data_IF_233186777399
#
_entry.id   IF_233186777399
#
_cell.length_a   1.000
_cell.length_b   1.000
_cell.length_c   1.000
_cell.angle_alpha   90.00
_cell.angle_beta   90.00
_cell.angle_gamma   90.00
#
_symmetry.space_group_name_H-M   'P 1'
#
loop_
_entity.id
_entity.type
_entity.pdbx_description
1 polymer ?
#
# COMPACT_ATOMS: atom_id res chain seq x y z
N UNK A 1 5.02 21.86 11.87
CA UNK A 1 5.35 20.29 11.90
C UNK A 1 7.04 19.98 11.95
N UNK A 2 7.95 18.94 12.75
CA UNK A 2 8.93 18.40 12.65
C UNK A 2 9.56 18.17 11.07
N UNK A 3 9.24 17.49 10.61
CA UNK A 3 9.61 17.65 9.31
C UNK A 3 9.55 18.24 8.37
N UNK A 4 8.30 19.12 8.45
CA UNK A 4 8.54 20.57 7.79
C UNK A 4 9.97 21.59 8.32
N UNK A 5 10.11 21.61 9.05
CA UNK A 5 11.55 22.11 9.77
C UNK A 5 12.60 21.70 9.37
N UNK A 6 12.88 20.14 9.45
CA UNK A 6 13.81 19.08 8.71
C UNK A 6 14.21 19.16 7.26
N UNK A 7 13.10 19.40 6.56
CA UNK A 7 13.18 20.15 4.97
C UNK A 7 13.90 21.16 5.00
N UNK A 8 13.46 22.22 5.57
CA UNK A 8 13.63 23.59 5.54
C UNK A 8 15.16 23.73 5.51
N UNK A 9 15.80 22.85 6.96
CA UNK A 9 17.32 22.93 7.17
C UNK A 9 17.95 22.46 6.44
N UNK A 10 17.33 21.10 5.49
CA UNK A 10 18.34 20.77 4.55
C UNK A 10 18.52 21.64 3.25
N UNK A 11 16.39 23.02 2.95
CA UNK A 11 17.10 23.17 1.75
C UNK A 11 17.74 24.63 1.87
N UNK A 12 17.70 24.94 3.05
CA UNK A 12 18.78 26.12 3.31
C UNK A 12 20.55 25.89 3.45
N UNK A 13 20.50 24.66 3.65
CA UNK A 13 22.15 24.44 3.39
C UNK A 13 22.09 24.18 2.04
N UNK A 14 21.52 23.62 1.21
CA UNK A 14 22.33 23.38 -0.13
C UNK A 14 21.98 24.81 -0.54
N UNK A 15 20.97 25.98 -0.51
CA UNK A 15 20.87 26.97 -0.46
C UNK A 15 22.31 28.09 -0.20
N UNK A 16 22.78 27.89 0.45
CA UNK A 16 23.55 28.60 1.58
C UNK A 16 25.09 27.77 0.79
N UNK A 17 25.52 27.36 0.43
CA UNK A 17 26.73 26.14 -0.19
C UNK A 17 26.17 26.70 -1.52
N UNK A 18 25.15 27.31 -2.11
CA UNK A 18 25.06 27.14 -3.71
C UNK A 18 25.33 26.08 -4.84
N UNK A 19 24.43 24.76 -3.81
CA UNK A 19 24.28 23.95 -4.55
C UNK A 19 23.98 23.23 -5.81
N UNK A 20 22.32 24.18 -5.77
CA UNK A 20 21.26 24.05 -6.69
C UNK A 20 21.59 23.76 -8.07
N UNK A 21 22.60 24.33 -8.65
CA UNK A 21 22.82 24.06 -9.84
C UNK A 21 23.18 22.52 -10.29
N UNK A 22 23.85 21.76 -9.62
CA UNK A 22 23.90 20.05 -9.49
C UNK A 22 23.04 19.38 -8.47
N UNK A 23 22.12 19.85 -7.62
CA UNK A 23 20.83 19.11 -6.97
C UNK A 23 20.09 18.84 -7.14
N UNK A 24 19.23 17.80 -7.10
CA UNK A 24 17.81 17.45 -7.76
C UNK A 24 17.17 17.04 -6.25
N UNK A 25 16.10 17.59 -5.29
CA UNK A 25 15.56 17.39 -4.49
C UNK A 25 14.73 16.72 -4.90
N UNK A 26 14.49 15.24 -3.86
CA UNK A 26 12.53 14.84 -4.97
C UNK A 26 12.60 14.27 -3.19
N UNK A 27 10.64 14.43 -3.20
CA UNK A 27 10.39 14.31 -1.72
C UNK A 27 9.01 13.60 -1.99
N UNK A 28 9.13 12.47 -1.12
CA UNK A 28 8.30 11.47 -1.64
C UNK A 28 7.54 10.76 -0.22
N UNK A 29 6.72 10.18 -0.54
CA UNK A 29 5.83 8.90 0.40
C UNK A 29 5.88 7.86 -0.52
N UNK A 30 5.84 6.62 0.68
CA UNK A 30 5.49 5.32 0.00
C UNK A 30 3.81 4.98 -0.12
N UNK A 31 3.29 5.62 0.55
CA UNK A 31 1.67 5.67 0.93
C UNK A 31 1.03 6.46 1.27
N UNK A 32 -0.10 6.83 1.82
CA UNK A 32 -0.63 7.92 2.14
C UNK A 32 -1.78 7.20 3.48
N UNK A 33 -2.94 7.50 4.31
CA UNK A 33 -3.08 7.35 5.32
C UNK A 33 -4.73 7.66 5.35
N UNK A 34 -5.52 6.35 5.93
CA UNK A 34 -7.25 6.04 5.74
C UNK A 34 -7.54 6.40 7.34
N UNK A 35 -7.89 7.19 8.20
CA UNK A 35 -8.79 7.00 9.26
C UNK A 35 -9.30 5.49 9.31
N UNK A 36 -8.96 5.44 10.39
CA UNK A 36 -10.32 3.81 10.89
C UNK A 36 -10.83 4.15 12.23
N UNK A 37 -11.97 3.47 11.58
CA UNK A 37 -13.74 3.55 12.60
C UNK A 37 -13.72 2.31 12.82
N UNK A 38 -13.59 1.56 12.68
CA UNK A 38 -14.54 0.09 12.39
C UNK A 38 -12.89 -1.32 12.51
N UNK A 39 -13.65 -2.16 12.94
CA UNK A 39 -12.74 -3.18 13.26
C UNK A 39 -13.53 -4.62 13.00
N UNK A 40 -13.17 -5.75 11.50
CA UNK A 40 -13.50 -6.87 11.49
C UNK A 40 -12.57 -7.82 12.32
N UNK A 41 -13.08 -8.65 12.89
CA UNK A 41 -12.83 -9.67 13.76
C UNK A 41 -12.72 -11.04 13.05
N UNK A 42 -11.51 -11.44 11.82
CA UNK A 42 -11.66 -12.47 11.02
C UNK A 42 -11.89 -13.36 12.19
N UNK A 43 -11.09 -13.54 12.98
CA UNK A 43 -10.82 -14.76 13.58
C UNK A 43 -12.16 -15.49 14.83
N UNK A 44 -13.18 -14.18 14.71
CA UNK A 44 -14.57 -14.27 15.32
C UNK A 44 -15.54 -14.58 14.14
N UNK A 45 -15.45 -14.27 13.52
CA UNK A 45 -16.89 -14.60 12.03
C UNK A 45 -16.19 -15.94 11.79
N UNK A 46 -15.01 -16.93 11.30
CA UNK A 46 -14.78 -18.33 11.06
C UNK A 46 -15.01 -18.91 12.51
N UNK A 47 -15.09 -18.76 13.91
CA UNK A 47 -15.30 -19.35 14.93
C UNK A 47 -16.40 -19.53 15.66
N UNK A 48 -17.19 -18.95 14.99
CA UNK A 48 -18.56 -19.05 15.36
C UNK A 48 -19.14 -20.50 14.46
N UNK A 49 -18.34 -20.45 13.31
CA UNK A 49 -18.93 -21.85 12.22
C UNK A 49 -17.73 -22.63 12.48
N UNK A 50 -17.05 -23.06 13.77
CA UNK A 50 -16.10 -24.23 14.26
C UNK A 50 -15.25 -24.00 13.17
N UNK A 51 -15.02 -22.88 12.60
CA UNK A 51 -13.87 -23.06 11.34
C UNK A 51 -12.42 -23.22 11.98
N UNK A 52 -11.62 -23.62 11.85
CA UNK A 52 -10.37 -23.48 12.45
C UNK A 52 -9.00 -23.17 11.07
N UNK A 53 -8.20 -21.71 11.65
CA UNK A 53 -7.85 -21.42 9.99
C UNK A 53 -6.57 -20.38 11.04
N UNK A 54 -5.20 -20.63 10.56
CA UNK A 54 -3.77 -19.51 10.44
C UNK A 54 -4.33 -18.58 9.55
N UNK A 55 -4.27 -17.36 10.32
CA UNK A 55 -4.62 -16.06 9.82
C UNK A 55 -3.27 -15.59 9.27
N UNK A 56 -2.78 -14.43 8.45
CA UNK A 56 -2.29 -13.81 8.07
C UNK A 56 -2.86 -12.36 7.90
N UNK A 57 -2.53 -11.62 8.75
CA UNK A 57 -3.75 -10.44 8.28
C UNK A 57 -2.85 -9.09 8.21
N UNK A 58 -2.85 -8.21 7.22
CA UNK A 58 -2.11 -6.89 6.67
C UNK A 58 -3.87 -5.96 7.19
N UNK A 59 -3.99 -4.93 7.49
CA UNK A 59 -5.09 -3.85 7.59
C UNK A 59 -6.03 -3.69 6.61
N UNK A 60 -5.77 -4.12 5.29
CA UNK A 60 -6.64 -4.24 4.41
C UNK A 60 -7.08 -5.37 3.46
N UNK A 61 -5.89 -6.31 3.71
CA UNK A 61 -5.80 -7.60 3.05
C UNK A 61 -5.22 -8.63 3.87
N UNK A 62 -5.60 -10.08 3.77
CA UNK A 62 -5.91 -10.98 4.68
C UNK A 62 -5.58 -12.53 4.16
N UNK A 63 -4.88 -13.19 4.40
CA UNK A 63 -4.70 -14.54 3.79
C UNK A 63 -5.36 -15.43 4.96
N UNK A 64 -6.19 -16.57 4.53
CA UNK A 64 -6.65 -17.82 5.66
C UNK A 64 -6.27 -19.02 4.80
N UNK A 65 -5.10 -19.56 6.09
CA UNK A 65 -5.25 -20.94 5.56
C UNK A 65 -5.86 -22.02 6.38
N UNK A 66 -7.32 -22.67 5.55
CA UNK A 66 -7.43 -23.97 6.28
C UNK A 66 -6.54 -25.12 6.91
N UNK A 67 -6.79 -25.79 7.81
CA UNK A 67 -6.44 -26.72 7.69
C UNK A 67 -6.93 -28.21 6.87
N UNK A 68 -8.20 -28.11 6.62
CA UNK A 68 -8.67 -29.21 5.79
C UNK A 68 -9.37 -28.41 4.35
N UNK A 69 -8.97 -28.39 3.15
CA UNK A 69 -9.48 -28.41 2.17
C UNK A 69 -11.15 -28.17 2.23
N UNK A 70 -11.84 -29.22 2.47
CA UNK A 70 -13.30 -29.13 2.50
C UNK A 70 -14.40 -28.11 3.38
N UNK A 71 -12.98 -27.56 4.01
CA UNK A 71 -13.85 -26.67 5.10
C UNK A 71 -13.66 -25.02 4.50
N UNK A 72 -13.21 -25.18 3.16
CA UNK A 72 -12.78 -23.57 1.92
C UNK A 72 -14.46 -23.20 1.72
N UNK A 73 -15.47 -24.27 1.74
CA UNK A 73 -16.59 -23.33 1.11
C UNK A 73 -17.97 -22.81 1.85
N UNK A 74 -17.58 -23.78 3.26
CA UNK A 74 -18.48 -23.01 4.70
C UNK A 74 -17.27 -21.72 5.41
N UNK A 75 -16.25 -21.52 5.14
CA UNK A 75 -15.40 -20.61 5.71
C UNK A 75 -15.81 -19.60 4.47
N UNK A 76 -15.94 -19.69 2.81
CA UNK A 76 -16.04 -18.27 1.95
C UNK A 76 -17.90 -17.89 2.29
N UNK A 77 -18.54 -18.79 2.55
CA UNK A 77 -19.91 -18.38 3.33
C UNK A 77 -20.05 -17.85 4.21
N UNK A 78 -19.47 -17.73 5.61
CA UNK A 78 -19.51 -17.40 6.61
C UNK A 78 -18.54 -15.90 6.40
N UNK A 79 -17.86 -16.02 5.87
CA UNK A 79 -17.14 -14.69 5.71
C UNK A 79 -17.48 -13.40 4.32
N UNK A 80 -18.07 -13.86 3.63
CA UNK A 80 -18.67 -13.17 2.22
C UNK A 80 -20.31 -13.32 3.08
N UNK A 81 -20.57 -12.86 3.97
CA UNK A 81 -21.93 -13.04 4.94
C UNK A 81 -21.68 -11.35 5.13
N UNK A 82 -20.15 -10.75 5.85
CA UNK A 82 -19.94 -9.97 5.76
C UNK A 82 -20.20 -8.80 4.66
N UNK A 83 -20.88 -7.49 4.62
CA UNK A 83 -20.62 -6.91 3.14
C UNK A 83 -19.51 -5.73 3.20
N UNK A 84 -18.83 -5.65 4.25
CA UNK A 84 -17.38 -5.20 4.66
C UNK A 84 -16.03 -5.99 3.64
N UNK A 85 -16.30 -7.30 3.15
CA UNK A 85 -15.58 -7.66 2.98
C UNK A 85 -15.17 -7.99 1.45
N UNK A 86 -14.41 -8.45 0.83
CA UNK A 86 -14.42 -9.21 -0.02
C UNK A 86 -13.35 -10.16 -0.35
N UNK A 87 -14.73 -11.27 -0.61
CA UNK A 87 -14.05 -12.53 -0.17
C UNK A 87 -13.56 -13.36 -1.13
N UNK A 88 -12.31 -13.94 -1.63
CA UNK A 88 -12.34 -14.94 -2.81
C UNK A 88 -11.32 -16.35 -2.38
N UNK A 89 -11.97 -17.28 -3.47
CA UNK A 89 -10.97 -18.46 -3.05
C UNK A 89 -9.85 -18.20 -3.96
N UNK A 90 -9.01 -19.03 -4.58
CA UNK A 90 -7.50 -19.13 -4.39
C UNK A 90 -7.90 -18.89 -6.35
N UNK A 91 -8.95 -19.39 -7.21
CA UNK A 91 -9.21 -19.09 -8.52
C UNK A 91 -10.15 -17.91 -8.21
N UNK A 92 -10.82 -17.44 -7.50
CA UNK A 92 -11.55 -16.19 -8.03
C UNK A 92 -10.82 -14.67 -7.54
N UNK A 93 -9.33 -15.07 -7.10
CA UNK A 93 -8.92 -13.87 -6.55
C UNK A 93 -7.96 -13.06 -8.13
N UNK A 94 -8.59 -11.72 -8.08
CA UNK A 94 -8.61 -10.61 -9.47
C UNK A 94 -6.27 -10.27 -9.40
N UNK A 95 -6.71 -10.53 -10.77
CA UNK A 95 -5.16 -10.43 -11.18
C UNK A 95 -4.46 -9.04 -10.36
N UNK A 96 -5.35 -8.18 -10.16
CA UNK A 96 -4.33 -6.80 -9.47
C UNK A 96 -4.18 -6.89 -8.20
N UNK A 97 -4.43 -7.91 -7.66
CA UNK A 97 -4.46 -7.87 -5.93
C UNK A 97 -2.85 -8.63 -6.51
N UNK A 98 -2.68 -9.12 -6.95
CA UNK A 98 -0.84 -9.52 -7.02
C UNK A 98 -0.38 -10.76 -6.25
N UNK A 99 -1.05 -11.39 -6.06
CA UNK A 99 -0.82 -12.48 -4.82
C UNK A 99 0.26 -13.45 -5.48
N UNK A 100 1.40 -13.57 -4.72
CA UNK A 100 2.25 -14.87 -4.86
C UNK A 100 1.62 -16.71 -5.11
N UNK A 101 1.69 -17.11 -5.83
CA UNK A 101 1.37 -18.26 -6.26
C UNK A 101 1.36 -19.30 -5.23
N UNK A 102 2.48 -19.90 -4.77
CA UNK A 102 2.69 -20.45 -3.79
C UNK A 102 2.83 -20.10 -1.85
N UNK A 103 2.60 -18.81 -2.00
CA UNK A 103 2.46 -18.57 -0.61
C UNK A 103 1.10 -18.29 -0.14
N UNK A 104 0.14 -17.62 -0.59
CA UNK A 104 -0.71 -17.54 -1.16
C UNK A 104 -1.88 -18.40 -0.18
N UNK A 105 -3.01 -17.37 0.72
CA UNK A 105 -3.91 -18.57 1.20
C UNK A 105 -4.81 -19.60 0.64
N UNK A 106 -5.56 -20.38 0.96
CA UNK A 106 -6.89 -20.77 0.78
C UNK A 106 -8.03 -19.91 0.13
N UNK A 107 -7.75 -18.86 1.19
CA UNK A 107 -9.22 -17.93 0.86
C UNK A 107 -8.46 -16.43 1.04
N UNK A 108 -8.14 -15.29 0.59
CA UNK A 108 -7.78 -14.33 0.20
C UNK A 108 -9.28 -13.27 0.44
N UNK A 109 -9.24 -12.19 1.63
CA UNK A 109 -9.80 -10.94 1.57
C UNK A 109 -9.25 -9.78 2.16
N UNK A 110 -9.86 -8.55 1.18
CA UNK A 110 -9.72 -7.36 0.97
C UNK A 110 -11.12 -6.87 2.30
N UNK A 111 -10.88 -5.65 2.44
CA UNK A 111 -11.63 -4.50 2.92
C UNK A 111 -11.04 -3.33 2.51
N UNK A 112 -12.19 -1.91 2.54
CA UNK A 112 -11.50 -0.93 2.50
C UNK A 112 -11.91 0.23 3.36
N UNK A 113 -11.55 1.43 3.68
CA UNK A 113 -11.53 1.97 4.40
C UNK A 113 -12.92 2.56 4.69
N UNK A 114 -13.52 2.87 6.07
CA UNK A 114 -12.60 2.69 7.41
C UNK A 114 -12.75 1.67 8.04
N UNK A 115 -12.85 0.05 7.43
CA UNK A 115 -12.47 -0.95 8.18
C UNK A 115 -11.27 -1.15 8.35
N UNK A 116 -10.55 -2.27 9.32
CA UNK A 116 -9.48 -2.69 9.32
C UNK A 116 -9.57 -4.63 9.92
N UNK A 117 -9.16 -5.41 9.64
CA UNK A 117 -8.99 -6.48 9.88
C UNK A 117 -8.33 -6.88 10.90
N UNK A 118 -8.67 -7.58 11.92
CA UNK A 118 -8.25 -7.81 13.46
C UNK A 118 -8.12 -9.79 13.28
N UNK A 119 -7.64 -10.00 14.42
CA UNK A 119 -7.62 -11.42 15.08
C UNK A 119 -7.63 -11.30 15.80
N UNK A 120 -7.90 -10.04 16.49
CA UNK A 120 -7.95 -10.37 17.93
C UNK A 120 -9.34 -9.31 18.61
N UNK A 121 -9.79 -9.28 19.69
CA UNK A 121 -11.03 -8.24 20.38
C UNK A 121 -10.06 -6.89 20.58
N UNK A 122 -9.59 -5.98 19.83
CA UNK A 122 -9.48 -4.69 20.22
C UNK A 122 -10.57 -3.72 20.61
N UNK A 123 -10.11 -3.37 21.67
CA UNK A 123 -11.41 -2.12 21.79
C UNK A 123 -11.55 -0.93 21.20
N UNK A 124 -10.22 -0.40 20.76
CA UNK A 124 -10.14 0.74 19.74
C UNK A 124 -9.31 0.73 18.90
N UNK A 125 -9.58 1.05 17.50
CA UNK A 125 -9.21 1.21 15.99
C UNK A 125 -8.02 2.14 16.12
N UNK A 126 -6.71 1.79 15.53
CA UNK A 126 -5.59 3.19 15.60
C UNK A 126 -6.86 4.06 14.53
N UNK A 127 -5.81 5.42 15.11
CA UNK A 127 -6.43 6.87 14.82
C UNK A 127 -6.02 6.69 12.85
N UNK A 128 -5.52 5.69 12.43
CA UNK A 128 -5.09 5.53 10.88
C UNK A 128 -4.29 4.28 10.37
N UNK A 129 -4.67 3.73 9.16
CA UNK A 129 -4.00 2.47 8.37
C UNK A 129 -3.50 2.88 7.35
N UNK A 130 -3.19 2.22 6.54
CA UNK A 130 -2.87 2.19 5.09
C UNK A 130 -2.90 0.90 4.73
N UNK A 131 -2.25 0.56 3.02
CA UNK A 131 -2.14 -1.08 2.29
C UNK A 131 -3.87 -1.35 1.97
N UNK A 132 -4.91 -0.57 1.92
CA UNK A 132 -5.93 0.07 1.24
C UNK A 132 -5.54 -0.10 -0.56
N UNK A 133 -6.46 -0.76 -1.14
CA UNK A 133 -6.74 -0.20 -2.51
C UNK A 133 -6.53 1.02 -3.15
N UNK A 134 -5.96 1.89 -3.81
CA UNK A 134 -5.19 3.30 -3.89
C UNK A 134 -6.93 3.15 -5.32
N UNK A 135 -7.22 2.64 -5.92
CA UNK A 135 -8.49 2.81 -6.31
C UNK A 135 -9.79 2.98 -5.90
N UNK A 136 -9.62 2.42 -4.91
CA UNK A 136 -11.09 2.64 -3.88
C UNK A 136 -10.76 3.64 -3.07
N UNK A 137 -9.21 3.90 -2.72
CA UNK A 137 -8.90 4.66 -1.07
C UNK A 137 -8.39 5.79 -1.69
N UNK A 138 -8.57 6.78 -2.22
CA UNK A 138 -7.89 7.71 -2.81
C UNK A 138 -6.79 8.59 -1.49
N UNK A 139 -7.08 8.17 -0.42
CA UNK A 139 -5.90 9.08 0.75
C UNK A 139 -4.92 7.91 0.97
N UNK A 140 -4.61 7.08 0.05
CA UNK A 140 -3.54 5.86 0.11
C UNK A 140 -2.74 6.60 -0.99
N UNK A 141 -3.15 7.44 -1.80
CA UNK A 141 -1.80 8.15 -2.91
C UNK A 141 -1.02 8.88 -1.95
N UNK A 142 0.46 8.50 -2.25
CA UNK A 142 1.33 9.31 -1.62
C UNK A 142 1.71 10.77 -1.86
N UNK A 143 2.78 11.06 -1.98
CA UNK A 143 3.00 12.37 -2.85
C UNK A 143 4.36 12.33 -3.15
N UNK A 144 4.47 13.13 -4.45
CA UNK A 144 6.06 13.43 -4.98
C UNK A 144 6.16 14.70 -5.44
N UNK A 145 7.01 15.38 -4.96
CA UNK A 145 7.66 17.03 -5.46
C UNK A 145 9.34 16.49 -5.86
N UNK A 146 9.44 17.41 -7.06
CA UNK A 146 10.47 17.88 -7.08
C UNK A 146 11.32 19.09 -7.33
N UNK A 147 12.41 19.21 -7.21
CA UNK A 147 12.83 20.50 -7.40
C UNK A 147 14.59 20.68 -7.68
N UNK A 148 14.94 22.00 -8.03
CA UNK A 148 15.89 21.97 -8.76
C UNK A 148 16.72 21.59 -10.30
N UNK A 149 17.94 21.19 -9.87
CA UNK A 149 18.79 20.66 -11.19
C UNK A 149 17.70 19.98 -12.34
N UNK A 150 17.36 20.37 -13.25
CA UNK A 150 17.00 19.54 -14.33
C UNK A 150 15.40 19.38 -14.25
N UNK A 151 14.50 20.23 -13.24
CA UNK A 151 13.28 19.92 -12.97
C UNK A 151 12.82 21.30 -13.55
N UNK A 152 11.59 21.24 -14.44
CA UNK A 152 10.77 22.40 -15.10
C UNK A 152 9.81 22.19 -13.91
N UNK A 153 9.12 24.02 -13.83
CA UNK A 153 8.04 24.67 -12.98
C UNK A 153 6.99 23.57 -13.46
N UNK A 154 6.33 22.53 -13.62
CA UNK A 154 4.89 21.85 -13.96
C UNK A 154 4.26 21.03 -12.72
N UNK A 155 3.17 20.99 -13.19
CA UNK A 155 2.74 19.38 -12.49
C UNK A 155 2.49 18.67 -13.49
N UNK A 156 2.71 17.58 -12.37
CA UNK A 156 2.85 16.08 -13.60
C UNK A 156 1.72 14.86 -12.64
N UNK A 157 0.74 14.38 -13.62
CA UNK A 157 0.03 13.45 -13.19
C UNK A 157 0.55 12.41 -13.51
N UNK A 158 -0.36 11.00 -12.83
CA UNK A 158 -0.12 9.71 -13.16
C UNK A 158 1.13 9.07 -13.02
N UNK A 159 2.09 9.64 -12.01
CA UNK A 159 3.06 8.46 -11.52
C UNK A 159 2.82 7.63 -10.85
N UNK A 160 3.70 6.66 -10.97
CA UNK A 160 3.55 5.15 -9.84
C UNK A 160 4.81 4.96 -9.29
N UNK A 161 4.70 4.61 -8.20
CA UNK A 161 5.75 4.47 -7.28
C UNK A 161 6.83 3.53 -8.18
N UNK A 162 6.83 2.59 -8.55
CA UNK A 162 7.64 2.30 -9.97
C UNK A 162 8.82 3.23 -10.85
N UNK A 163 8.00 4.47 -11.10
CA UNK A 163 8.47 5.41 -11.57
C UNK A 163 9.90 5.74 -11.34
N UNK A 164 10.06 5.81 -9.63
CA UNK A 164 11.00 6.87 -8.76
C UNK A 164 12.51 6.04 -9.15
N UNK A 165 12.48 5.04 -8.93
CA UNK A 165 14.27 3.88 -8.94
C UNK A 165 14.50 4.76 -10.53
N UNK A 166 14.08 4.47 -11.72
CA UNK A 166 14.13 4.73 -13.14
C UNK A 166 14.09 6.30 -13.32
N UNK A 167 13.89 7.39 -12.54
CA UNK A 167 13.60 8.29 -12.30
C UNK A 167 15.27 8.63 -11.92
N UNK A 168 15.31 8.49 -10.75
CA UNK A 168 16.77 8.71 -9.78
C UNK A 168 18.40 8.47 -10.86
N UNK A 169 17.90 7.27 -10.92
CA UNK A 169 18.84 6.70 -12.12
C UNK A 169 19.27 7.44 -13.29
N UNK A 170 18.41 7.73 -13.77
CA UNK A 170 17.94 8.81 -15.08
C UNK A 170 18.91 10.28 -14.88
N UNK A 171 18.33 10.77 -13.75
CA UNK A 171 19.30 12.15 -13.18
C UNK A 171 20.27 11.80 -12.64
N UNK A 172 20.83 10.67 -12.51
CA UNK A 172 22.79 10.38 -12.22
C UNK A 172 23.09 9.51 -12.92
N UNK A 173 22.58 9.33 -14.40
CA UNK A 173 22.96 8.70 -15.53
C UNK A 173 23.53 7.26 -15.40
N UNK A 174 22.65 6.70 -14.51
CA UNK A 174 22.95 5.64 -14.44
C UNK A 174 22.15 4.42 -15.13
N UNK A 175 22.16 3.53 -15.84
CA UNK A 175 21.82 2.31 -16.52
C UNK A 175 20.93 1.38 -15.33
N UNK A 176 19.69 1.14 -15.66
CA UNK A 176 18.75 0.22 -14.99
C UNK A 176 18.75 -0.69 -15.84
N UNK A 177 18.35 -1.72 -14.91
CA UNK A 177 18.10 -3.64 -15.85
C UNK A 177 16.88 -3.29 -16.21
N UNK A 178 16.83 -4.25 -17.32
CA UNK A 178 15.91 -4.05 -18.54
C UNK A 178 14.45 -5.03 -17.51
N UNK A 179 14.54 -5.53 -16.44
CA UNK A 179 13.65 -5.80 -16.02
C UNK A 179 12.85 -5.01 -15.42
N UNK A 180 13.07 -3.79 -15.18
CA UNK A 180 12.57 -3.06 -14.36
C UNK A 180 10.91 -2.48 -15.12
N UNK A 181 10.08 -2.15 -14.32
CA UNK A 181 8.52 -2.34 -14.71
C UNK A 181 8.15 -0.68 -14.61
N UNK A 182 8.66 -0.17 -14.06
CA UNK A 182 8.33 1.69 -13.92
C UNK A 182 9.43 2.17 -15.21
N UNK A 183 8.99 3.64 -15.35
CA UNK A 183 9.11 4.36 -16.45
C UNK A 183 9.91 5.83 -15.72
N UNK A 184 11.27 6.14 -16.31
CA UNK A 184 11.43 7.94 -15.74
C UNK A 184 10.58 8.60 -16.27
N UNK A 185 10.46 9.36 -14.89
CA UNK A 185 9.69 10.66 -14.85
C UNK A 185 10.13 11.44 -16.09
N UNK A 186 9.29 12.31 -16.57
CA UNK A 186 10.32 13.72 -17.34
C UNK A 186 9.90 14.59 -16.80
N UNK A 187 10.94 15.21 -16.17
CA UNK A 187 10.84 16.26 -14.83
C UNK A 187 11.84 17.87 -15.70
N UNK A 188 12.55 17.76 -16.60
CA UNK A 188 12.78 18.52 -17.78
C UNK A 188 11.38 19.45 -18.24
#
# INVERSE_FOLDING_TARGET
NKQDKLLLSLINQIEERKLWSKTTLIVVSDHGMSEITNLINIKEILKSDSINARLSLGPAIGHIFLEEEKEIPQALMALRANKELQVYSRDEIPTEIGVHESRTGDIVLTTSAPNMLVSRNNKTPPKGMHGYNPSLNKEMNGIFYAYGFGVANKSIEGIHQLDLAPTAAKLLGIKMPDIIEGRAIQLD
#
